data_IF_999764278675
#
_entry.id   IF_999764278675
#
_cell.length_a   1.000
_cell.length_b   1.000
_cell.length_c   1.000
_cell.angle_alpha   90.00
_cell.angle_beta   90.00
_cell.angle_gamma   90.00
#
_symmetry.space_group_name_H-M   'P 1'
#
loop_
_entity.id
_entity.type
_entity.pdbx_description
1 polymer ?
#
# COMPACT_ATOMS: atom_id res chain seq x y z
N UNK A 1 22.04 -1.37 4.37
CA UNK A 1 21.99 -1.82 3.58
C UNK A 1 21.14 -1.37 2.17
N UNK A 2 22.03 -1.14 0.80
CA UNK A 2 21.69 -0.29 0.11
C UNK A 2 20.22 -0.68 -0.35
N UNK A 3 19.26 0.57 -0.69
CA UNK A 3 17.64 0.76 -0.64
C UNK A 3 17.20 -0.61 -2.18
N UNK A 4 16.90 -1.51 -2.50
CA UNK A 4 16.60 -2.05 -3.32
C UNK A 4 15.80 -0.86 -4.29
N UNK A 5 15.14 0.25 -4.40
CA UNK A 5 14.81 1.36 -5.10
C UNK A 5 15.41 2.74 -4.57
N UNK A 6 15.81 3.15 -5.57
CA UNK A 6 16.99 4.93 -5.54
C UNK A 6 15.60 5.40 -5.37
N UNK A 7 15.93 6.87 -4.22
CA UNK A 7 15.14 8.07 -4.15
C UNK A 7 14.90 8.68 -5.93
N UNK A 8 13.78 9.21 -6.07
CA UNK A 8 13.49 9.26 -7.53
C UNK A 8 12.53 8.86 -8.05
N UNK A 9 12.82 7.67 -8.44
CA UNK A 9 12.42 6.38 -8.81
C UNK A 9 10.61 6.38 -9.57
N UNK A 10 9.73 6.77 -10.49
CA UNK A 10 9.00 5.87 -10.35
C UNK A 10 8.61 4.68 -11.55
N UNK A 11 7.55 4.02 -10.68
CA UNK A 11 7.73 2.35 -10.80
C UNK A 11 6.25 2.58 -11.67
N UNK A 12 6.04 1.82 -12.86
CA UNK A 12 4.77 1.49 -13.29
C UNK A 12 4.22 0.16 -12.80
N UNK A 13 2.90 0.01 -11.89
CA UNK A 13 2.52 -1.11 -12.23
C UNK A 13 0.97 -1.55 -12.44
N UNK A 14 0.68 -2.51 -12.65
CA UNK A 14 -0.70 -3.20 -13.10
C UNK A 14 -1.94 -2.26 -12.88
N UNK A 15 -1.69 -1.93 -11.22
CA UNK A 15 -3.26 -0.86 -11.12
C UNK A 15 -2.38 0.50 -11.14
N UNK A 16 -1.28 1.11 -11.21
CA UNK A 16 -1.22 2.78 -11.54
C UNK A 16 0.53 2.57 -11.34
N UNK A 17 0.97 3.66 -10.58
CA UNK A 17 2.36 3.67 -9.81
C UNK A 17 2.73 3.77 -8.68
N UNK A 18 3.92 3.43 -8.37
CA UNK A 18 4.27 3.94 -7.59
C UNK A 18 5.74 5.12 -7.47
N UNK A 19 5.75 6.06 -7.13
CA UNK A 19 7.05 7.29 -6.84
C UNK A 19 7.61 7.27 -5.36
N UNK A 20 8.79 6.84 -5.72
CA UNK A 20 9.68 6.93 -4.51
C UNK A 20 10.15 8.33 -4.14
N UNK A 21 9.98 8.25 -2.79
CA UNK A 21 10.41 10.07 -3.10
C UNK A 21 11.86 9.84 -2.26
N UNK A 22 11.91 8.63 -0.87
CA UNK A 22 13.18 8.47 -0.38
C UNK A 22 13.00 7.01 0.38
N UNK A 23 14.06 6.37 0.49
CA UNK A 23 14.14 5.20 0.86
C UNK A 23 15.82 4.74 1.97
N UNK A 24 15.63 4.43 2.86
CA UNK A 24 16.74 4.22 3.60
C UNK A 24 17.21 3.06 4.91
N UNK A 25 17.50 3.28 5.87
CA UNK A 25 17.71 1.80 6.84
C UNK A 25 16.84 1.87 7.72
N UNK A 26 16.08 3.26 7.87
CA UNK A 26 14.94 3.23 8.56
C UNK A 26 13.60 3.44 8.46
N UNK A 27 13.44 3.77 6.75
CA UNK A 27 12.01 3.91 6.86
C UNK A 27 12.31 4.03 5.13
N UNK A 28 11.12 3.98 4.39
CA UNK A 28 10.43 4.55 2.88
C UNK A 28 9.08 5.43 2.57
N UNK A 29 9.43 6.37 1.87
CA UNK A 29 8.41 7.23 1.41
C UNK A 29 8.12 7.25 -0.09
N UNK A 30 6.79 6.96 -0.29
CA UNK A 30 6.43 6.79 -1.71
C UNK A 30 5.32 7.40 -1.68
N UNK A 31 4.63 7.90 -2.81
CA UNK A 31 3.60 8.33 -3.19
C UNK A 31 2.65 7.46 -4.44
N UNK A 32 1.79 6.99 -4.35
CA UNK A 32 1.09 5.48 -5.00
C UNK A 32 0.06 6.77 -5.69
N UNK A 33 -0.22 6.13 -6.64
CA UNK A 33 -1.76 6.46 -7.42
C UNK A 33 -1.94 5.21 -8.11
N UNK A 34 -3.23 4.82 -7.34
CA UNK A 34 -4.23 3.91 -8.55
C UNK A 34 -5.13 4.21 -9.42
N UNK A 35 -4.87 3.51 -10.21
CA UNK A 35 -6.08 3.87 -11.10
C UNK A 35 -7.65 3.80 -10.82
N UNK A 36 -8.14 4.83 -11.56
CA UNK A 36 -9.88 4.39 -11.20
C UNK A 36 -10.53 3.03 -11.57
N UNK A 37 -11.24 1.75 -10.60
CA UNK A 37 -11.20 0.96 -10.96
C UNK A 37 -10.48 -0.27 -10.36
N UNK A 38 -9.58 0.20 -10.27
CA UNK A 38 -8.17 -0.51 -9.51
C UNK A 38 -8.14 -1.22 -8.39
N UNK A 39 -7.24 -1.84 -7.63
CA UNK A 39 -6.77 -2.08 -6.76
C UNK A 39 -5.38 -2.81 -6.24
N UNK A 40 -4.70 -2.27 -5.36
CA UNK A 40 -3.44 -2.96 -4.68
C UNK A 40 -3.86 -4.30 -4.25
N UNK A 41 -3.17 -5.61 -4.23
CA UNK A 41 -3.72 -6.83 -3.59
C UNK A 41 -4.11 -6.88 -2.72
N UNK A 42 -5.07 -7.69 -1.89
CA UNK A 42 -5.61 -8.11 -0.37
C UNK A 42 -3.79 -8.19 -0.07
N UNK A 43 -3.33 -8.12 1.06
CA UNK A 43 -2.11 -8.49 1.65
C UNK A 43 -2.12 -7.65 3.42
N UNK A 44 -0.83 -8.36 3.65
CA UNK A 44 0.09 -8.27 4.87
C UNK A 44 0.75 -8.00 5.04
N UNK A 45 1.52 -8.14 6.20
CA UNK A 45 2.99 -8.00 6.59
C UNK A 45 2.95 -8.37 7.67
N UNK A 46 4.37 -9.76 8.17
CA UNK A 46 4.79 -9.65 9.34
C UNK A 46 5.93 -9.20 10.15
N UNK A 47 6.44 -7.83 9.63
CA UNK A 47 7.28 -6.68 10.35
C UNK A 47 6.48 -5.70 9.63
N UNK A 48 6.19 -5.34 9.04
CA UNK A 48 6.36 -3.59 8.27
C UNK A 48 5.61 -3.22 8.95
N UNK A 49 5.43 -2.03 9.23
CA UNK A 49 4.28 -1.04 9.51
C UNK A 49 4.08 -0.03 8.48
N UNK A 50 2.71 0.35 7.88
CA UNK A 50 2.56 0.93 7.17
C UNK A 50 1.65 2.38 7.57
N UNK A 51 1.82 3.50 7.28
CA UNK A 51 1.06 4.43 7.64
C UNK A 51 0.45 5.24 5.81
N UNK A 52 -0.35 5.25 5.70
CA UNK A 52 -0.81 6.35 4.44
C UNK A 52 -1.70 7.13 4.49
N UNK A 53 -1.29 8.43 3.88
CA UNK A 53 -2.10 9.60 4.01
C UNK A 53 -2.36 10.18 2.59
N UNK A 54 -4.01 9.98 2.58
CA UNK A 54 -4.78 10.45 1.06
C UNK A 54 -4.63 12.16 0.80
N UNK A 55 -4.08 12.18 -0.48
CA UNK A 55 -3.63 13.45 -1.14
C UNK A 55 -5.02 13.69 -2.38
N UNK A 56 -5.85 12.85 -2.56
CA UNK A 56 -6.70 12.88 -3.70
C UNK A 56 -7.21 11.68 -4.06
N UNK A 57 -8.46 11.58 -4.28
CA UNK A 57 -9.27 10.97 -5.00
C UNK A 57 -9.91 10.32 -3.67
N UNK A 58 -10.73 9.21 -3.79
CA UNK A 58 -11.79 8.19 -3.29
C UNK A 58 -11.21 6.72 -3.86
N UNK A 59 -11.35 6.06 -2.37
CA UNK A 59 -11.00 4.74 -2.09
C UNK A 59 -11.38 3.75 -1.44
N UNK A 60 -12.35 2.27 -1.53
CA UNK A 60 -12.61 1.62 -0.56
C UNK A 60 -11.37 1.07 -0.23
N UNK A 61 -10.87 1.35 1.84
CA UNK A 61 -10.21 0.62 2.06
C UNK A 61 -10.78 -0.02 2.99
N UNK A 62 -9.92 -1.49 2.42
CA UNK A 62 -10.74 -2.72 2.92
C UNK A 62 -9.91 -3.10 4.16
N UNK A 63 -10.18 -3.29 5.59
CA UNK A 63 -9.01 -4.00 6.70
C UNK A 63 -9.91 -4.60 7.44
N UNK A 64 -9.26 -5.55 8.44
CA UNK A 64 -9.74 -6.16 9.53
C UNK A 64 -10.09 -5.14 11.09
N UNK A 65 -11.10 -5.15 11.72
CA UNK A 65 -11.12 -4.50 12.82
C UNK A 65 -10.20 -6.02 14.47
N UNK A 66 -10.39 -5.77 14.96
CA UNK A 66 -9.34 -6.36 16.70
C UNK A 66 -10.01 -7.83 16.82
N UNK A 67 -11.73 -8.26 15.84
CA UNK A 67 -11.68 -9.57 16.58
C UNK A 67 -11.60 -10.26 14.60
N UNK A 68 -10.61 -9.62 14.04
CA UNK A 68 -9.91 -9.80 12.70
C UNK A 68 -11.25 -9.81 11.28
N UNK A 69 -12.43 -9.51 11.78
CA UNK A 69 -13.51 -9.48 10.67
C UNK A 69 -13.12 -8.42 9.36
N UNK A 70 -13.29 -8.63 8.35
CA UNK A 70 -13.57 -8.09 7.29
C UNK A 70 -14.49 -6.06 7.97
N UNK A 71 -14.20 -5.29 7.38
CA UNK A 71 -14.58 -4.21 7.39
C UNK A 71 -14.33 -3.21 6.54
N UNK A 72 -15.02 -2.63 6.04
CA UNK A 72 -14.85 -1.49 4.45
C UNK A 72 -15.15 -0.03 5.18
N UNK A 73 -14.75 1.17 4.68
CA UNK A 73 -15.05 1.88 4.70
C UNK A 73 -13.90 2.82 3.57
N UNK A 74 -15.16 4.25 3.11
CA UNK A 74 -14.61 5.02 2.11
C UNK A 74 -13.56 6.14 2.36
N UNK A 75 -12.32 5.91 1.69
CA UNK A 75 -11.09 6.79 2.41
C UNK A 75 -11.47 8.47 1.58
N UNK A 76 -10.98 9.27 1.83
CA UNK A 76 -10.68 10.44 0.75
C UNK A 76 -9.51 11.60 1.09
N UNK A 77 -9.34 12.55 0.77
CA UNK A 77 -8.31 13.83 1.37
C UNK A 77 -8.21 13.70 2.67
N UNK A 78 -7.26 13.75 3.07
CA UNK A 78 -6.87 13.73 4.38
C UNK A 78 -7.02 13.07 5.30
N UNK A 79 -7.80 11.59 5.08
CA UNK A 79 -8.07 10.30 5.59
C UNK A 79 -6.78 9.73 6.44
N UNK A 80 -6.52 9.30 7.23
CA UNK A 80 -5.55 8.45 7.35
C UNK A 80 -5.57 6.99 7.67
N UNK A 81 -4.98 5.88 6.67
CA UNK A 81 -5.09 4.10 6.72
C UNK A 81 -3.48 3.99 7.95
N UNK A 82 -3.94 2.99 8.42
CA UNK A 82 -2.65 2.19 9.47
C UNK A 82 -2.32 0.83 9.37
N UNK A 83 -1.28 -0.21 8.50
CA UNK A 83 -1.68 -1.14 8.46
C UNK A 83 -0.63 -1.32 9.69
N UNK A 84 -0.80 -2.48 10.32
CA UNK A 84 0.10 -3.14 11.37
C UNK A 84 0.37 -4.33 10.75
N UNK A 85 1.30 -4.59 11.65
CA UNK A 85 2.11 -6.37 11.53
C UNK A 85 0.34 -7.23 11.37
N UNK A 86 0.39 -8.33 10.77
CA UNK A 86 -0.61 -9.30 10.87
C UNK A 86 -2.44 -9.21 10.35
N UNK A 87 -2.28 -7.56 9.94
CA UNK A 87 -4.05 -6.81 9.42
C UNK A 87 -3.79 -6.79 7.74
N UNK A 88 -4.93 -7.81 7.38
CA UNK A 88 -4.76 -7.59 6.38
C UNK A 88 -5.61 -6.48 5.45
N UNK A 89 -5.16 -5.93 4.78
CA UNK A 89 -5.69 -4.64 4.07
C UNK A 89 -5.90 -4.69 2.42
N UNK A 90 -6.40 -3.77 2.13
CA UNK A 90 -6.62 -3.23 0.35
C UNK A 90 -6.89 -1.93 0.18
N UNK A 91 -6.59 -1.28 -1.07
CA UNK A 91 -7.47 -0.45 -1.80
C UNK A 91 -7.83 -0.04 -2.71
N UNK A 92 -8.88 0.32 -3.07
CA UNK A 92 -9.54 0.07 -4.22
C UNK A 92 -9.79 1.33 -4.73
N UNK A 93 -9.57 1.94 -5.67
CA UNK A 93 -10.20 3.49 -6.07
C UNK A 93 -11.15 3.24 -7.00
N UNK A 94 -11.75 4.40 -6.46
CA UNK A 94 -13.23 4.60 -6.83
C UNK A 94 -12.95 5.49 -7.92
N UNK A 95 -11.96 6.50 -7.95
CA UNK A 95 -11.71 7.54 -8.79
C UNK A 95 -10.01 6.96 -8.53
N UNK A 96 -9.38 8.04 -9.39
CA UNK A 96 -7.96 8.32 -9.03
C UNK A 96 -7.16 8.36 -8.22
N UNK A 97 -6.85 7.96 -7.49
CA UNK A 97 -6.75 7.51 -6.12
C UNK A 97 -4.87 7.47 -5.22
N UNK A 98 -4.88 9.01 -5.20
CA UNK A 98 -3.05 9.13 -4.84
C UNK A 98 -2.63 9.45 -3.40
N UNK A 99 -2.20 8.83 -2.72
CA UNK A 99 -1.71 9.25 -1.29
C UNK A 99 -0.31 8.71 -1.21
N UNK A 100 0.27 9.24 -0.02
CA UNK A 100 1.77 8.93 0.39
C UNK A 100 1.55 8.07 1.31
N UNK A 101 2.60 7.11 1.27
CA UNK A 101 2.98 6.06 1.97
C UNK A 101 3.90 5.94 2.70
N UNK A 102 4.32 5.65 4.03
CA UNK A 102 5.62 5.99 4.51
C UNK A 102 5.26 4.81 5.09
N UNK A 103 6.76 3.95 4.87
CA UNK A 103 6.55 2.51 5.99
C UNK A 103 8.08 2.19 6.65
N UNK A 104 8.46 1.26 7.48
CA UNK A 104 9.51 0.55 8.27
C UNK A 104 10.09 -0.26 6.73
N UNK A 105 11.26 0.00 7.04
CA UNK A 105 12.15 -0.56 5.99
C UNK A 105 12.43 -2.02 5.35
N UNK A 106 11.40 -2.66 5.47
CA UNK A 106 11.27 -4.24 5.66
C UNK A 106 10.64 -4.49 3.81
N UNK A 107 10.90 -4.15 2.90
CA UNK A 107 10.19 -3.76 1.75
C UNK A 107 9.67 -4.75 1.25
N UNK A 108 9.95 -5.65 1.35
CA UNK A 108 10.28 -7.22 0.90
C UNK A 108 9.01 -7.94 1.49
N UNK A 109 8.51 -7.18 2.89
CA UNK A 109 7.54 -8.03 4.04
C UNK A 109 6.44 -7.65 3.15
N UNK A 110 5.67 -8.64 2.01
CA UNK A 110 4.52 -8.64 1.49
C UNK A 110 4.13 -9.75 1.01
N UNK A 111 2.79 -10.21 1.92
CA UNK A 111 2.19 -11.51 1.41
C UNK A 111 0.95 -11.50 1.26
N UNK A 112 0.92 -11.29 -0.50
CA UNK A 112 -0.51 -11.39 -0.77
C UNK A 112 -1.39 -12.67 -0.98
N UNK A 113 -2.49 -12.42 -0.51
CA UNK A 113 -3.79 -13.20 -0.59
C UNK A 113 -4.55 -13.61 -1.30
N UNK A 114 -5.00 -12.37 -1.60
CA UNK A 114 -4.99 -12.34 -3.27
C UNK A 114 -5.03 -11.01 -4.27
N UNK A 115 -4.64 -11.40 -5.57
CA UNK A 115 -4.00 -10.34 -6.66
C UNK A 115 -5.21 -10.10 -7.95
N UNK A 116 -5.53 -9.20 -8.54
CA UNK A 116 -5.96 -9.30 -9.77
C UNK A 116 -5.33 -9.11 -10.55
N UNK A 117 -4.31 -9.27 -10.72
CA UNK A 117 -3.10 -8.91 -12.11
C UNK A 117 -2.21 -10.79 -11.97
N UNK A 118 -2.55 -11.14 -11.03
CA UNK A 118 -2.03 -12.85 -11.22
C UNK A 118 -0.07 -12.79 -10.97
N UNK A 119 0.32 -11.96 -10.26
CA UNK A 119 1.90 -11.59 -10.09
C UNK A 119 2.63 -12.73 -8.78
N UNK A 120 1.42 -13.59 -8.58
CA UNK A 120 1.93 -14.90 -7.98
C UNK A 120 2.33 -13.87 -6.24
N UNK A 121 2.40 -15.39 -5.58
CA UNK A 121 2.74 -14.48 -4.10
C UNK A 121 4.33 -14.81 -4.17
N UNK A 122 4.72 -13.26 -3.80
CA UNK A 122 6.03 -13.00 -3.36
C UNK A 122 6.15 -13.52 -2.03
N UNK A 123 6.54 -15.25 -1.34
CA UNK A 123 7.53 -14.91 0.04
C UNK A 123 8.49 -14.94 -0.58
N UNK A 124 9.53 -13.65 0.25
CA UNK A 124 11.09 -13.49 -0.09
C UNK A 124 11.05 -13.91 1.19
#
# INVERSE_FOLDING_TARGET
MQAPYPSGEIVEKPWGTEKWIDCNDHYAVRELLIRKGHAVSLQYHEKKLETLYVLQGRAIYTTQDEQGRFVEREVGPGDIMKNYPFVMHRQRALEDFRFIEVTTPELDDIIRVEDDYHRGSHTL
#
